data_IF_907277575080
#
_entry.id   IF_907277575080
#
_cell.length_a   1.000
_cell.length_b   1.000
_cell.length_c   1.000
_cell.angle_alpha   90.00
_cell.angle_beta   90.00
_cell.angle_gamma   90.00
#
_symmetry.space_group_name_H-M   'P 1'
#
loop_
_entity.id
_entity.type
_entity.pdbx_description
1 polymer ?
#
# COMPACT_ATOMS: atom_id res chain seq x y z
N UNK A 1 -5.94 20.36 4.64
CA UNK A 1 -5.65 19.79 3.44
C UNK A 1 -7.01 19.35 2.46
N UNK A 2 -7.91 19.55 1.77
CA UNK A 2 -8.95 18.79 1.07
C UNK A 2 -8.51 17.99 0.69
N UNK A 3 -9.57 16.76 0.33
CA UNK A 3 -8.81 15.59 -0.40
C UNK A 3 -7.90 14.59 0.46
N UNK A 4 -7.09 14.92 0.94
CA UNK A 4 -6.30 14.33 1.68
C UNK A 4 -6.35 13.85 3.12
N UNK A 5 -6.21 12.84 3.56
CA UNK A 5 -6.73 11.94 5.11
C UNK A 5 -5.34 12.69 5.75
N UNK A 6 -4.34 13.04 5.16
CA UNK A 6 -2.96 13.48 5.85
C UNK A 6 -1.69 12.99 6.36
N UNK A 7 -2.12 11.60 6.37
CA UNK A 7 -1.31 10.65 6.58
C UNK A 7 -0.89 8.93 6.32
N UNK A 8 -0.09 8.60 6.36
CA UNK A 8 0.65 7.19 5.83
C UNK A 8 1.15 6.43 6.57
N UNK A 9 1.13 5.34 6.62
CA UNK A 9 1.43 4.40 7.22
C UNK A 9 2.88 4.11 6.59
N UNK A 10 3.59 3.58 7.24
CA UNK A 10 5.41 3.02 7.37
C UNK A 10 5.22 1.74 7.87
N UNK A 11 5.70 0.88 6.87
CA UNK A 11 5.63 -0.37 7.28
C UNK A 11 6.97 -1.00 7.14
N UNK A 12 7.70 -1.19 8.87
CA UNK A 12 8.72 -2.10 8.51
C UNK A 12 8.75 -3.65 8.90
N UNK A 13 8.77 -4.14 7.69
CA UNK A 13 8.55 -5.75 7.83
C UNK A 13 9.37 -6.81 8.28
N UNK A 14 10.69 -6.00 8.24
CA UNK A 14 11.90 -6.25 9.24
C UNK A 14 11.38 -6.68 10.58
N UNK A 15 11.43 -5.83 10.91
CA UNK A 15 11.81 -5.49 12.05
C UNK A 15 9.82 -5.60 13.27
N UNK A 16 8.82 -5.77 12.19
CA UNK A 16 7.57 -5.89 12.54
C UNK A 16 6.82 -4.62 13.07
N UNK A 17 7.35 -3.03 12.82
CA UNK A 17 7.25 -2.30 12.96
C UNK A 17 6.13 -1.13 12.17
N UNK A 18 5.23 -0.60 12.96
CA UNK A 18 4.44 0.22 11.83
C UNK A 18 3.89 1.92 12.66
N UNK A 19 4.49 2.83 12.22
CA UNK A 19 4.47 3.59 11.90
C UNK A 19 3.68 4.80 11.26
N UNK A 20 3.21 5.99 11.64
CA UNK A 20 2.10 6.81 10.84
C UNK A 20 3.46 7.94 11.02
N UNK A 21 2.85 8.30 9.41
CA UNK A 21 4.00 9.67 9.13
C UNK A 21 2.36 10.74 8.60
N UNK A 22 2.92 11.81 8.72
CA UNK A 22 1.92 13.03 8.43
C UNK A 22 2.50 13.52 6.81
N UNK A 23 1.65 13.73 5.65
CA UNK A 23 1.89 14.65 4.89
C UNK A 23 2.11 15.90 4.66
N UNK A 24 3.73 16.34 3.80
CA UNK A 24 3.44 17.92 3.73
C UNK A 24 2.61 18.55 3.18
N UNK A 25 2.20 19.63 3.20
CA UNK A 25 1.51 20.03 2.07
C UNK A 25 2.10 20.75 1.17
N UNK A 26 3.27 20.84 1.03
CA UNK A 26 3.93 21.11 0.28
C UNK A 26 4.31 20.33 -0.78
N UNK A 27 4.75 19.06 -0.13
CA UNK A 27 4.65 17.66 -1.06
C UNK A 27 3.36 17.43 -1.76
N UNK A 28 1.98 17.50 -1.26
CA UNK A 28 0.97 17.36 -2.26
C UNK A 28 1.08 18.34 -3.05
N UNK A 29 1.12 19.46 -2.97
CA UNK A 29 1.08 20.86 -3.68
C UNK A 29 1.99 20.66 -4.95
N UNK A 30 3.31 19.88 -4.63
CA UNK A 30 3.84 19.53 -5.94
C UNK A 30 4.15 18.08 -6.60
N UNK A 31 3.47 16.92 -5.85
CA UNK A 31 3.16 15.83 -6.42
C UNK A 31 1.81 15.67 -6.50
N UNK A 32 0.82 15.98 -6.15
CA UNK A 32 -0.80 15.96 -6.27
C UNK A 32 -0.70 14.96 -4.74
N UNK A 33 -0.95 13.68 -5.33
CA UNK A 33 -0.77 12.64 -4.65
C UNK A 33 -0.32 11.59 -5.66
N UNK A 34 -1.10 10.00 -5.43
CA UNK A 34 -1.23 8.72 -5.66
C UNK A 34 0.70 8.66 -6.05
N UNK A 35 0.72 8.27 -8.03
CA UNK A 35 2.07 8.27 -8.71
C UNK A 35 2.65 9.09 -8.36
N UNK A 36 2.46 10.59 -8.23
CA UNK A 36 3.71 11.48 -8.08
C UNK A 36 4.45 11.36 -7.18
N UNK A 37 3.20 11.45 -5.92
CA UNK A 37 3.82 11.28 -4.34
C UNK A 37 4.21 9.94 -3.81
N UNK A 38 4.03 8.91 -4.51
CA UNK A 38 4.64 7.38 -3.92
C UNK A 38 6.39 7.43 -5.03
N UNK A 39 6.09 8.01 -6.51
CA UNK A 39 7.56 7.89 -7.20
C UNK A 39 8.81 8.90 -6.53
N UNK A 40 8.15 10.13 -5.32
CA UNK A 40 9.21 11.30 -5.16
C UNK A 40 9.39 9.98 -3.76
N UNK A 41 8.76 9.20 -2.68
CA UNK A 41 9.46 8.63 -1.88
C UNK A 41 10.07 7.45 -2.43
N UNK A 42 9.66 6.48 -3.34
CA UNK A 42 11.26 5.69 -4.40
C UNK A 42 11.99 6.73 -4.55
N UNK A 43 12.25 7.54 -5.34
CA UNK A 43 13.31 8.56 -5.40
C UNK A 43 14.28 8.94 -4.15
N UNK A 44 13.52 9.36 -3.42
CA UNK A 44 14.23 9.50 -2.17
C UNK A 44 14.84 8.60 -1.58
N UNK A 45 14.28 7.16 -1.59
CA UNK A 45 14.59 6.45 -0.37
C UNK A 45 15.10 4.81 -0.93
N UNK A 46 14.58 5.16 -1.82
CA UNK A 46 15.37 3.73 -2.60
C UNK A 46 16.55 3.90 -3.54
N UNK A 47 17.86 3.22 -2.89
CA UNK A 47 19.23 3.08 -3.43
C UNK A 47 18.89 2.72 -4.81
N UNK A 48 19.91 3.66 -5.56
CA UNK A 48 20.05 3.65 -7.08
C UNK A 48 20.41 2.22 -7.56
N UNK A 49 21.35 1.45 -6.50
CA UNK A 49 21.80 0.31 -6.96
C UNK A 49 21.13 -0.82 -5.91
N UNK A 50 20.01 -0.61 -5.67
CA UNK A 50 19.06 -1.78 -4.89
C UNK A 50 18.79 -2.66 -5.27
N UNK A 51 18.65 -3.67 -5.67
CA UNK A 51 18.15 -5.01 -5.81
C UNK A 51 16.58 -4.98 -5.66
N UNK A 52 15.79 -5.24 -6.72
CA UNK A 52 13.70 -5.08 -7.22
C UNK A 52 13.52 -5.88 -6.06
N UNK A 53 14.40 -7.21 -5.21
CA UNK A 53 13.89 -8.31 -4.79
C UNK A 53 14.13 -8.16 -3.52
N UNK A 54 15.04 -7.51 -2.89
CA UNK A 54 15.95 -6.46 -2.16
C UNK A 54 14.81 -6.40 -0.81
N UNK A 55 15.64 -6.23 0.12
CA UNK A 55 14.90 -5.24 2.00
C UNK A 55 15.07 -3.94 1.45
N UNK A 56 16.07 -3.31 0.67
CA UNK A 56 16.08 -2.25 0.72
C UNK A 56 15.53 -1.30 -0.63
N UNK A 57 14.44 -2.18 -1.71
CA UNK A 57 13.35 -1.60 -2.02
C UNK A 57 12.20 -1.19 -1.59
N UNK A 58 11.52 -0.20 -1.78
CA UNK A 58 10.13 -0.27 -1.34
C UNK A 58 8.84 -0.74 -2.25
N UNK A 59 7.80 -1.07 -1.31
CA UNK A 59 6.70 -1.12 -2.28
C UNK A 59 4.97 -0.34 -1.64
N UNK A 60 5.16 0.90 -2.45
CA UNK A 60 4.20 1.82 -2.04
C UNK A 60 2.84 1.85 -2.85
N UNK A 61 1.69 1.54 -2.05
CA UNK A 61 0.65 1.95 -2.15
C UNK A 61 0.05 3.39 -2.07
N UNK A 62 -0.03 3.47 -3.25
CA UNK A 62 -0.95 5.60 -2.49
C UNK A 62 -2.14 5.59 -3.38
N UNK A 63 -3.01 6.46 -2.70
CA UNK A 63 -4.21 7.17 -3.62
C UNK A 63 -4.10 8.29 -3.94
N UNK A 64 -4.67 8.97 -4.56
CA UNK A 64 -4.86 10.53 -5.20
C UNK A 64 -5.80 10.76 -4.20
N UNK A 65 -5.92 12.44 -4.05
CA UNK A 65 -6.65 13.32 -3.87
C UNK A 65 -8.22 13.27 -3.88
N UNK A 66 -8.76 12.76 -5.15
CA UNK A 66 -10.08 12.03 -5.38
C UNK A 66 -10.26 10.93 -4.72
N UNK A 67 -9.03 10.07 -4.61
CA UNK A 67 -10.00 8.59 -4.40
C UNK A 67 -10.79 8.93 -3.41
N UNK A 68 -11.91 8.42 -3.55
CA UNK A 68 -12.99 8.42 -2.84
C UNK A 68 -14.11 9.47 -2.25
N UNK A 69 -14.06 10.29 -3.35
CA UNK A 69 -14.94 11.18 -3.48
C UNK A 69 -16.29 11.16 -4.40
N UNK A 70 -16.93 11.77 -4.68
CA UNK A 70 -18.00 11.56 -5.48
C UNK A 70 -17.65 12.21 -7.18
N UNK A 71 -16.12 12.53 -7.03
CA UNK A 71 -15.71 12.84 -8.59
C UNK A 71 -15.76 11.47 -9.24
N UNK A 72 -16.42 11.78 -10.90
CA UNK A 72 -16.42 10.18 -11.59
C UNK A 72 -14.95 9.34 -11.16
N UNK A 73 -15.01 8.09 -11.55
CA UNK A 73 -14.59 6.94 -11.40
C UNK A 73 -13.30 7.41 -10.27
N UNK A 74 -13.40 8.08 -9.30
CA UNK A 74 -12.72 7.74 -8.43
C UNK A 74 -12.38 6.84 -7.30
N UNK A 75 -12.29 5.60 -7.72
CA UNK A 75 -11.70 4.69 -6.66
C UNK A 75 -10.69 4.24 -6.69
N UNK A 76 -9.66 5.05 -7.85
CA UNK A 76 -8.05 4.52 -8.20
C UNK A 76 -7.12 4.55 -7.08
N UNK A 77 -6.07 3.86 -6.66
CA UNK A 77 -5.04 3.97 -6.06
C UNK A 77 -3.73 3.35 -6.83
N UNK A 78 -2.60 3.62 -7.23
CA UNK A 78 -1.32 3.63 -7.42
C UNK A 78 -0.73 2.58 -6.60
N UNK A 79 0.38 1.15 -7.17
CA UNK A 79 1.70 0.89 -6.67
C UNK A 79 2.80 1.27 -7.14
N UNK A 80 3.86 1.55 -6.58
CA UNK A 80 5.02 2.21 -7.18
C UNK A 80 5.99 1.31 -6.01
N UNK A 81 6.98 0.95 -7.25
CA UNK A 81 8.40 0.15 -6.66
C UNK A 81 9.30 0.34 -7.63
N UNK A 82 11.00 0.01 -7.29
CA UNK A 82 11.63 -0.71 -8.29
C UNK A 82 11.30 -1.75 -8.67
N UNK A 83 11.24 -1.88 -10.36
CA UNK A 83 10.42 -3.41 -10.83
C UNK A 83 11.43 -4.47 -10.69
N UNK A 84 11.33 -5.95 -10.72
CA UNK A 84 12.15 -6.25 -10.67
C UNK A 84 11.94 -6.82 -12.20
N UNK A 85 10.97 -7.04 -13.04
CA UNK A 85 11.58 -7.39 -14.54
C UNK A 85 12.00 -6.13 -15.20
N UNK A 86 12.18 -4.85 -15.30
CA UNK A 86 12.97 -3.87 -15.77
C UNK A 86 14.24 -3.73 -15.44
N UNK A 87 14.06 -3.49 -13.78
CA UNK A 87 15.56 -2.87 -12.91
C UNK A 87 14.87 -1.53 -12.96
N UNK A 88 14.14 -1.13 -13.59
CA UNK A 88 13.83 0.79 -13.61
C UNK A 88 12.55 0.78 -12.49
N UNK A 89 11.89 2.42 -12.57
CA UNK A 89 10.40 2.49 -12.00
C UNK A 89 9.54 1.83 -12.95
N UNK A 90 8.29 1.19 -11.84
CA UNK A 90 7.31 0.51 -12.09
C UNK A 90 6.09 1.43 -10.70
N UNK A 91 5.20 1.35 -11.89
CA UNK A 91 3.96 1.98 -11.41
C UNK A 91 2.94 0.79 -12.29
N UNK A 92 1.74 0.44 -11.15
CA UNK A 92 0.40 -0.05 -11.47
C UNK A 92 -0.68 0.32 -11.00
N UNK A 93 -1.72 0.86 -11.42
CA UNK A 93 -3.08 1.45 -11.42
C UNK A 93 -3.77 0.28 -10.97
N UNK A 94 -4.75 0.71 -10.41
CA UNK A 94 -5.86 -0.35 -10.14
C UNK A 94 -7.52 0.48 -9.63
N UNK A 95 -8.06 -0.10 -9.77
CA UNK A 95 -9.52 0.52 -9.24
C UNK A 95 -10.46 -0.51 -8.42
N UNK A 96 -11.59 0.13 -8.62
CA UNK A 96 -12.36 -1.25 -7.30
C UNK A 96 -12.65 0.08 -6.13
N UNK A 97 -12.98 -0.58 -4.75
CA UNK A 97 -13.09 0.26 -3.90
C UNK A 97 -11.90 0.07 -2.79
N UNK A 98 -10.94 -0.78 -3.10
CA UNK A 98 -9.58 -0.94 -1.68
C UNK A 98 -8.74 0.47 -1.62
N UNK A 99 -8.86 1.13 -2.42
CA UNK A 99 -8.39 2.68 -2.28
C UNK A 99 -9.27 3.34 -1.67
N UNK A 100 -11.17 3.54 -2.10
CA UNK A 100 -11.92 3.93 -1.32
C UNK A 100 -11.60 3.71 0.53
N UNK A 101 -11.58 2.35 0.51
CA UNK A 101 -11.34 1.97 2.07
C UNK A 101 -9.89 2.39 2.82
N UNK A 102 -9.16 2.54 1.94
CA UNK A 102 -8.02 2.85 2.43
C UNK A 102 -7.96 4.44 3.03
N UNK A 103 -8.95 4.67 2.36
CA UNK A 103 -9.00 6.62 2.79
C UNK A 103 -10.19 6.61 3.64
N UNK A 104 -11.02 5.77 3.81
CA UNK A 104 -12.15 5.87 4.49
C UNK A 104 -11.17 5.40 6.12
N UNK A 105 -10.20 4.67 6.14
CA UNK A 105 -9.69 4.45 7.40
C UNK A 105 -8.51 5.55 7.88
N UNK A 106 -8.25 6.51 6.97
CA UNK A 106 -7.66 7.85 7.50
C UNK A 106 -6.65 7.92 6.84
N UNK A 107 -5.93 7.13 5.25
CA UNK A 107 -4.83 6.70 5.37
C UNK A 107 -4.52 7.27 4.16
N UNK A 108 -3.57 7.99 3.50
CA UNK A 108 -3.70 8.15 1.85
C UNK A 108 -2.95 6.94 1.28
N UNK A 109 -1.91 6.67 2.10
CA UNK A 109 -0.79 5.48 1.49
C UNK A 109 0.07 4.76 2.53
N UNK A 110 0.48 3.62 2.09
CA UNK A 110 1.19 2.63 2.79
C UNK A 110 2.47 2.35 2.01
N UNK A 111 3.89 2.60 2.51
CA UNK A 111 5.15 2.18 2.24
C UNK A 111 5.61 1.32 3.35
N UNK A 112 6.06 -0.06 2.43
CA UNK A 112 6.10 -1.15 2.83
C UNK A 112 8.04 -0.95 2.53
N UNK A 113 8.67 -1.57 3.99
CA UNK A 113 10.16 -1.71 3.48
C UNK A 113 10.48 -2.57 4.24
N UNK A 114 11.62 -3.53 3.64
CA UNK A 114 11.81 -4.75 4.29
C UNK A 114 11.42 -5.95 4.15
N UNK A 115 11.58 -7.08 4.50
CA UNK A 115 11.37 -8.14 4.53
C UNK A 115 10.71 -9.11 5.59
N UNK A 116 9.49 -9.36 6.04
CA UNK A 116 9.29 -10.41 7.16
C UNK A 116 10.04 -11.73 7.04
N UNK A 117 10.40 -11.77 8.21
CA UNK A 117 10.49 -13.54 8.16
C UNK A 117 9.80 -14.58 8.30
N UNK A 118 8.36 -14.46 8.23
CA UNK A 118 7.62 -14.75 8.05
C UNK A 118 6.45 -14.73 7.04
N UNK A 119 5.30 -14.90 6.25
CA UNK A 119 4.28 -14.57 5.52
C UNK A 119 3.18 -13.93 7.27
N UNK A 120 2.96 -12.63 6.51
CA UNK A 120 2.64 -11.59 7.08
C UNK A 120 1.56 -10.86 6.58
N UNK A 121 0.28 -10.52 7.15
CA UNK A 121 -0.88 -9.07 6.33
C UNK A 121 -1.07 -8.30 7.02
N UNK A 122 -1.10 -7.27 6.55
CA UNK A 122 -1.18 -6.16 7.08
C UNK A 122 -2.83 -5.94 7.34
N UNK A 123 -3.72 -5.47 8.36
CA UNK A 123 -4.87 -5.03 8.43
C UNK A 123 -5.14 -3.47 8.82
N UNK A 124 -5.96 -2.71 8.52
CA UNK A 124 -6.06 -1.56 8.72
C UNK A 124 -7.49 -1.66 9.34
N UNK A 125 -7.51 -1.22 10.60
CA UNK A 125 -9.47 -0.89 10.69
C UNK A 125 -9.65 0.19 11.77
N UNK A 126 -10.62 1.12 11.03
CA UNK A 126 -10.80 2.63 11.68
C UNK A 126 -9.33 3.32 12.21
N UNK A 127 -8.90 3.44 11.53
CA UNK A 127 -7.31 3.94 11.34
C UNK A 127 -6.10 3.44 12.62
N UNK A 128 -6.31 1.94 12.91
CA UNK A 128 -5.23 1.25 13.66
C UNK A 128 -4.79 -0.04 12.48
N UNK A 129 -3.31 -0.40 12.67
CA UNK A 129 -2.69 -0.93 11.63
C UNK A 129 -1.96 -1.64 12.46
N UNK A 130 -1.96 -3.70 12.01
CA UNK A 130 -1.45 -4.29 12.35
C UNK A 130 -0.94 -5.21 11.33
N UNK A 131 0.24 -5.98 11.80
CA UNK A 131 -0.04 -7.23 11.14
C UNK A 131 0.10 -8.57 11.83
N UNK A 132 -0.70 -9.10 10.83
CA UNK A 132 -1.27 -10.46 11.16
C UNK A 132 -0.15 -11.88 10.75
N UNK A 133 -0.55 -12.65 11.24
CA UNK A 133 0.32 -14.36 10.51
C UNK A 133 -0.57 -14.11 9.56
N UNK A 134 0.24 -14.60 8.14
CA UNK A 134 -0.71 -15.45 6.84
C UNK A 134 -0.04 -16.70 6.61
N UNK A 135 0.25 -17.34 7.65
CA UNK A 135 0.79 -18.71 6.71
C UNK A 135 -0.62 -19.55 6.50
N UNK A 136 -1.55 -19.55 7.08
CA UNK A 136 -2.74 -20.48 6.43
C UNK A 136 -3.15 -19.87 5.18
N UNK A 137 -2.61 -18.62 4.81
CA UNK A 137 -2.75 -17.75 3.46
C UNK A 137 -2.07 -18.11 2.48
N UNK A 138 -0.59 -18.11 2.79
CA UNK A 138 0.91 -18.44 1.84
C UNK A 138 0.23 -20.07 1.02
N UNK A 139 0.66 -19.72 -0.48
CA UNK A 139 -0.04 -20.56 -1.40
C UNK A 139 -1.03 -20.44 -1.80
N UNK A 140 -1.85 -20.15 -1.58
CA UNK A 140 -3.08 -19.93 -1.98
C UNK A 140 -3.30 -18.89 -2.92
N UNK A 141 -4.56 -19.01 -3.88
CA UNK A 141 -5.08 -17.84 -4.86
C UNK A 141 -6.09 -16.91 -4.32
N UNK A 142 -5.93 -15.70 -5.31
CA UNK A 142 -6.13 -14.36 -4.48
C UNK A 142 -7.88 -14.68 -4.03
N UNK A 143 -8.74 -15.19 -5.12
CA UNK A 143 -10.03 -15.59 -4.74
C UNK A 143 -10.02 -16.43 -3.40
N UNK A 144 -9.19 -17.54 -3.20
CA UNK A 144 -9.27 -18.01 -1.58
C UNK A 144 -8.71 -17.23 -0.66
N UNK A 145 -7.44 -16.37 -0.89
CA UNK A 145 -7.19 -15.38 0.40
C UNK A 145 -8.33 -14.60 0.63
N UNK A 146 -8.90 -13.91 -0.64
CA UNK A 146 -9.99 -13.17 -0.01
C UNK A 146 -11.25 -13.72 0.35
N UNK A 147 -11.44 -14.88 0.22
CA UNK A 147 -13.16 -15.33 1.15
C UNK A 147 -11.96 -15.61 2.77
N UNK A 148 -11.03 -16.16 2.82
CA UNK A 148 -10.99 -16.46 4.26
C UNK A 148 -10.43 -15.43 4.90
N UNK A 149 -9.91 -14.20 4.47
CA UNK A 149 -9.62 -13.08 4.85
C UNK A 149 -10.88 -12.39 5.79
N UNK A 150 -12.07 -12.58 4.43
CA UNK A 150 -13.50 -12.14 4.84
C UNK A 150 -14.26 -12.61 5.77
N UNK A 151 -14.24 -13.99 6.10
CA UNK A 151 -14.67 -15.24 6.99
C UNK A 151 -14.13 -15.15 8.26
N UNK A 152 -12.71 -14.46 8.35
CA UNK A 152 -12.54 -14.18 9.65
C UNK A 152 -12.06 -12.73 10.35
N UNK A 153 -12.13 -11.48 9.40
CA UNK A 153 -12.20 -10.37 9.82
C UNK A 153 -13.73 -9.88 9.71
N UNK A 154 -14.45 -10.32 8.39
CA UNK A 154 -16.07 -9.33 8.05
C UNK A 154 -16.08 -9.23 6.49
N UNK A 155 -17.03 -9.33 6.06
CA UNK A 155 -17.63 -9.13 4.92
C UNK A 155 -17.19 -7.65 4.18
N UNK A 156 -17.26 -6.69 5.13
CA UNK A 156 -16.56 -5.09 5.08
C UNK A 156 -15.45 -4.79 4.81
N UNK A 157 -14.47 -6.15 4.97
CA UNK A 157 -12.95 -5.87 4.69
C UNK A 157 -12.92 -5.86 2.84
N UNK A 158 -11.94 -5.09 2.44
CA UNK A 158 -10.92 -4.84 1.53
C UNK A 158 -10.30 -5.52 1.03
N UNK A 159 -9.50 -6.58 0.46
CA UNK A 159 -8.08 -7.17 0.01
C UNK A 159 -7.59 -6.48 -1.13
N UNK A 160 -6.77 -6.38 -1.13
CA UNK A 160 -5.70 -6.44 -2.17
C UNK A 160 -4.40 -7.59 -1.65
N UNK A 161 -4.55 -8.25 -2.59
CA UNK A 161 -3.43 -9.77 -2.13
C UNK A 161 -2.74 -10.22 -3.36
N UNK A 162 -1.76 -10.97 -3.28
CA UNK A 162 -1.29 -11.84 -4.32
C UNK A 162 -1.52 -13.15 -4.16
N UNK A 163 -1.00 -13.99 -5.84
CA UNK A 163 -1.31 -15.38 -5.41
C UNK A 163 -0.13 -15.94 -5.29
N UNK A 164 -0.43 -17.53 -6.19
CA UNK A 164 0.95 -18.12 -6.34
C UNK A 164 1.98 -17.70 -7.00
N UNK A 165 1.87 -16.75 -8.01
CA UNK A 165 2.60 -16.16 -8.24
C UNK A 165 3.44 -15.64 -8.05
N UNK A 166 2.89 -14.54 -7.61
CA UNK A 166 3.59 -13.28 -6.51
C UNK A 166 4.76 -14.17 -5.09
#
# INVERSE_FOLDING_TARGET
>A
MFGYMGRILRVDLTNGRISEQNLKEEECKMFLGGSGLATKYLFDEVPKGADPLGPDNELIFMTGPLTGTESPSAGRYCVVTKSPLTGFWGEANSGGSWGVYLKNSGFDGIVFRGISPKPVYLVIDDGKAELRDANNLWGRGVSETDRLIKEELGEEFNVACIGIAG
#
